data_IF_578209875245
#
_entry.id   IF_578209875245
#
_cell.length_a   1.000
_cell.length_b   1.000
_cell.length_c   1.000
_cell.angle_alpha   90.00
_cell.angle_beta   90.00
_cell.angle_gamma   90.00
#
_symmetry.space_group_name_H-M   'P 1'
#
loop_
_entity.id
_entity.type
_entity.pdbx_description
1 polymer ?
#
# COMPACT_ATOMS: atom_id res chain seq x y z
N UNK A 1 -8.90 -5.38 8.27
CA UNK A 1 -8.18 -4.29 7.32
C UNK A 1 -7.31 -4.89 7.76
N UNK A 2 -5.84 -5.11 6.18
CA UNK A 2 -5.05 -5.37 6.21
C UNK A 2 -4.03 -3.84 6.29
N UNK A 3 -2.56 -4.08 6.19
CA UNK A 3 -1.67 -3.03 6.52
C UNK A 3 -1.87 -2.10 5.07
N UNK A 4 -2.18 -3.06 3.90
CA UNK A 4 -1.78 -2.17 2.62
C UNK A 4 -3.25 -1.49 2.59
N UNK A 5 -4.54 -1.59 3.05
CA UNK A 5 -5.51 -1.24 3.03
C UNK A 5 -5.65 -0.10 4.10
N UNK A 6 -4.93 0.06 5.08
CA UNK A 6 -5.28 1.37 5.85
C UNK A 6 -4.12 2.10 5.21
N UNK A 7 -2.80 1.75 4.52
CA UNK A 7 -1.73 2.94 4.17
C UNK A 7 -2.63 3.70 2.41
N UNK A 8 -3.63 3.01 2.19
CA UNK A 8 -4.13 3.18 0.62
C UNK A 8 -5.58 4.31 1.81
N UNK A 9 -5.97 4.38 2.53
CA UNK A 9 -7.07 5.01 2.96
C UNK A 9 -5.81 5.92 3.48
N UNK A 10 -5.03 6.55 3.99
CA UNK A 10 -4.11 7.02 4.22
C UNK A 10 -3.50 8.07 3.31
N UNK A 11 -3.12 7.46 2.12
CA UNK A 11 -2.56 8.13 0.92
C UNK A 11 -4.18 8.76 0.38
N UNK A 12 -5.21 9.13 0.87
CA UNK A 12 -6.26 10.05 -0.10
C UNK A 12 -6.61 10.84 0.98
N UNK A 13 -5.63 10.79 2.45
CA UNK A 13 -6.05 12.17 3.46
C UNK A 13 -5.37 13.22 3.08
N UNK A 14 -5.80 14.14 2.92
CA UNK A 14 -5.05 15.52 2.70
C UNK A 14 -4.40 16.47 3.64
N UNK A 15 -2.89 16.11 3.41
CA UNK A 15 -1.31 16.44 4.19
C UNK A 15 -0.47 17.36 3.91
N UNK A 16 -0.30 18.64 4.51
CA UNK A 16 0.46 19.46 4.21
C UNK A 16 1.91 18.98 3.96
N UNK A 17 2.44 19.45 3.31
CA UNK A 17 3.99 19.27 2.93
C UNK A 17 5.29 18.46 3.96
N UNK A 18 5.24 19.01 5.02
CA UNK A 18 5.51 18.75 6.26
C UNK A 18 5.61 17.70 6.42
N UNK A 19 4.43 17.17 6.85
CA UNK A 19 3.42 16.14 7.35
C UNK A 19 4.08 14.96 6.19
N UNK A 20 3.89 15.13 4.86
CA UNK A 20 4.07 14.29 3.57
C UNK A 20 5.42 13.43 4.25
N UNK A 21 6.49 14.77 4.08
CA UNK A 21 7.53 14.50 4.85
C UNK A 21 8.10 13.44 5.36
N UNK A 22 7.35 13.57 7.20
CA UNK A 22 7.42 13.05 7.83
C UNK A 22 6.94 11.82 8.40
N UNK A 23 5.88 11.53 7.36
CA UNK A 23 5.16 10.31 7.36
C UNK A 23 6.26 9.36 6.19
N UNK A 24 6.04 9.77 5.21
CA UNK A 24 6.65 8.84 3.92
C UNK A 24 8.00 7.58 4.33
N UNK A 25 8.68 8.67 5.00
CA UNK A 25 10.00 7.69 5.29
C UNK A 25 9.97 6.74 6.42
N UNK A 26 8.70 6.88 7.36
CA UNK A 26 7.88 5.49 8.34
C UNK A 26 7.68 4.63 7.48
N UNK A 27 6.23 5.38 6.63
CA UNK A 27 5.81 4.18 5.54
C UNK A 27 6.59 3.39 4.98
N UNK A 28 7.54 4.17 4.29
CA UNK A 28 8.83 2.82 3.67
C UNK A 28 9.57 1.81 4.46
N UNK A 29 10.13 2.73 5.75
CA UNK A 29 10.76 2.06 6.55
C UNK A 29 10.45 0.31 7.11
N UNK A 30 8.47 0.72 7.31
CA UNK A 30 7.65 -0.28 7.54
C UNK A 30 7.24 -1.24 6.36
N UNK A 31 7.33 -0.65 5.02
CA UNK A 31 7.42 -1.83 3.96
C UNK A 31 7.96 -2.57 3.57
N UNK A 32 9.13 -1.87 3.46
CA UNK A 32 10.58 -2.38 3.04
C UNK A 32 10.87 -3.76 4.44
N UNK A 33 10.82 -3.22 5.42
CA UNK A 33 11.18 -4.34 6.79
C UNK A 33 10.07 -5.49 6.94
N UNK A 34 8.29 -5.06 6.47
CA UNK A 34 7.26 -6.49 6.22
C UNK A 34 7.85 -7.31 5.11
N UNK A 35 8.53 -6.66 3.80
CA UNK A 35 9.00 -7.40 2.91
C UNK A 35 10.30 -8.31 3.11
N UNK A 36 10.91 -7.84 3.62
CA UNK A 36 12.37 -8.59 4.41
C UNK A 36 11.75 -9.79 5.27
N UNK A 37 11.00 -8.98 6.18
CA UNK A 37 10.29 -10.31 7.18
C UNK A 37 9.81 -11.38 6.29
N UNK A 38 8.74 -10.88 5.63
CA UNK A 38 7.82 -11.71 4.86
C UNK A 38 8.61 -12.83 3.86
N UNK A 39 9.92 -12.60 3.42
CA UNK A 39 10.98 -13.38 2.27
C UNK A 39 11.68 -14.24 2.90
N UNK A 40 12.20 -13.54 4.04
CA UNK A 40 13.60 -14.36 5.14
C UNK A 40 12.86 -15.01 6.14
N UNK A 41 11.95 -14.52 6.80
CA UNK A 41 11.77 -14.96 8.53
C UNK A 41 10.28 -15.78 8.06
N UNK A 42 8.93 -15.60 7.32
CA UNK A 42 8.12 -16.24 7.49
C UNK A 42 8.30 -17.74 6.84
N UNK A 43 9.20 -17.71 5.87
CA UNK A 43 8.81 -19.29 6.04
C UNK A 43 9.57 -19.90 6.90
N UNK A 44 10.97 -19.32 7.61
CA UNK A 44 11.00 -20.58 9.13
C UNK A 44 9.63 -20.28 9.77
N UNK A 45 9.53 -19.40 10.52
CA UNK A 45 8.26 -19.40 10.81
C UNK A 45 7.29 -20.16 10.57
N UNK A 46 6.33 -20.60 9.49
CA UNK A 46 5.56 -21.15 9.35
C UNK A 46 6.02 -22.81 9.08
N UNK A 47 7.41 -23.07 9.10
CA UNK A 47 8.16 -24.13 9.09
C UNK A 47 7.86 -24.59 10.68
N UNK A 48 8.09 -23.93 11.72
CA UNK A 48 8.19 -23.95 13.04
C UNK A 48 6.93 -23.84 13.71
N UNK A 49 5.97 -23.26 13.38
CA UNK A 49 4.04 -23.58 13.34
C UNK A 49 3.64 -24.41 13.03
N UNK A 50 4.36 -25.43 11.97
CA UNK A 50 4.10 -27.05 11.30
C UNK A 50 4.84 -28.12 12.39
N UNK A 51 5.67 -27.54 12.45
CA UNK A 51 6.68 -28.57 14.06
C UNK A 51 5.92 -28.51 15.25
N UNK A 52 5.75 -27.15 15.73
CA UNK A 52 4.79 -27.12 16.88
C UNK A 52 3.37 -28.40 17.02
N UNK A 53 2.56 -28.09 15.58
CA UNK A 53 1.63 -28.71 15.55
C UNK A 53 1.62 -30.37 15.84
N UNK A 54 3.21 -30.47 15.61
CA UNK A 54 3.29 -32.12 15.39
C UNK A 54 4.02 -32.48 16.56
N UNK A 55 4.57 -31.65 17.17
CA UNK A 55 5.83 -32.08 18.39
C UNK A 55 4.80 -32.22 19.62
N UNK A 56 5.89 -33.49 19.94
CA UNK A 56 5.44 -34.05 21.46
C UNK A 56 5.33 -32.75 22.88
N UNK A 57 4.91 -33.02 23.79
CA UNK A 57 4.54 -32.07 25.06
C UNK A 57 6.05 -31.00 25.43
N UNK A 58 7.39 -32.25 25.40
CA UNK A 58 8.24 -31.60 25.87
C UNK A 58 9.29 -30.16 24.68
N UNK A 59 8.76 -30.76 23.18
CA UNK A 59 9.34 -30.02 22.15
C UNK A 59 8.36 -28.88 22.35
N UNK A 60 7.23 -29.42 22.58
CA UNK A 60 6.31 -27.75 22.24
C UNK A 60 6.73 -26.86 22.86
N UNK A 61 7.02 -27.16 24.44
CA UNK A 61 7.32 -25.53 25.65
C UNK A 61 8.50 -24.66 24.22
N UNK A 62 9.66 -25.76 23.62
CA UNK A 62 10.75 -25.03 23.30
C UNK A 62 10.44 -23.82 22.40
N UNK A 63 9.68 -25.30 21.30
CA UNK A 63 8.77 -24.13 19.60
C UNK A 63 8.16 -23.34 20.00
N UNK A 64 7.03 -23.09 21.01
CA UNK A 64 6.42 -21.86 22.07
C UNK A 64 7.32 -20.68 21.56
N UNK A 65 8.49 -21.01 22.92
CA UNK A 65 9.61 -19.40 23.20
C UNK A 65 10.02 -19.14 22.00
N UNK A 66 11.05 -20.35 20.96
CA UNK A 66 11.09 -19.48 19.62
C UNK A 66 10.06 -19.01 18.63
N UNK A 67 8.58 -19.84 18.73
CA UNK A 67 7.93 -19.03 17.97
C UNK A 67 7.51 -17.50 18.01
N UNK A 68 7.41 -17.73 19.91
CA UNK A 68 7.66 -16.22 20.79
C UNK A 68 8.05 -14.94 19.88
N UNK A 69 9.80 -15.65 19.84
CA UNK A 69 11.11 -14.76 19.79
C UNK A 69 10.83 -14.18 18.52
N UNK A 70 10.75 -14.79 17.65
CA UNK A 70 10.39 -14.81 16.20
C UNK A 70 9.59 -13.95 15.95
N UNK A 71 8.43 -13.93 16.35
CA UNK A 71 7.04 -13.26 16.10
C UNK A 71 7.03 -11.66 16.61
N UNK A 72 8.04 -11.65 17.97
CA UNK A 72 8.43 -10.43 18.42
C UNK A 72 9.47 -9.70 17.39
N UNK A 73 9.68 -9.91 16.20
CA UNK A 73 11.06 -9.39 14.99
C UNK A 73 9.64 -9.16 13.94
N UNK A 74 8.90 -8.99 13.86
CA UNK A 74 7.66 -8.60 13.04
C UNK A 74 7.28 -7.55 12.79
N UNK A 75 7.47 -6.57 11.88
CA UNK A 75 7.08 -4.95 12.04
C UNK A 75 6.00 -4.63 12.66
N UNK A 76 6.55 -4.19 13.37
CA UNK A 76 4.82 -3.50 14.09
C UNK A 76 3.88 -2.46 13.52
N UNK A 77 2.95 -2.93 13.03
CA UNK A 77 1.79 -1.74 11.98
C UNK A 77 1.12 -0.95 13.25
N UNK A 78 1.07 -1.60 14.06
CA UNK A 78 0.44 -0.83 15.33
C UNK A 78 1.27 0.31 15.97
N UNK A 79 2.76 0.44 15.55
CA UNK A 79 3.20 1.44 16.38
C UNK A 79 3.24 2.22 15.02
N UNK A 80 3.38 2.03 14.09
CA UNK A 80 3.47 2.65 12.73
C UNK A 80 2.38 3.72 12.70
N UNK A 81 1.09 2.59 12.99
CA UNK A 81 -0.47 4.00 12.89
C UNK A 81 -0.04 4.52 14.11
N UNK A 82 0.64 4.53 15.39
CA UNK A 82 0.27 5.46 16.25
C UNK A 82 1.13 6.45 16.10
N UNK A 83 2.59 6.21 15.64
CA UNK A 83 3.42 7.48 15.27
C UNK A 83 2.57 8.31 13.88
N UNK A 84 1.96 7.77 13.25
CA UNK A 84 1.54 8.38 12.24
C UNK A 84 0.24 9.30 12.90
N UNK A 85 -0.62 8.77 13.25
CA UNK A 85 -1.77 9.17 14.05
C UNK A 85 -1.28 10.93 15.13
N UNK A 86 -0.19 10.28 15.64
CA UNK A 86 -0.06 11.86 16.23
C UNK A 86 0.46 13.14 15.40
N UNK A 87 1.01 12.21 14.02
CA UNK A 87 1.40 13.28 13.12
C UNK A 87 0.43 13.94 12.29
N UNK A 88 -0.88 13.87 12.95
CA UNK A 88 -2.03 14.00 12.29
C UNK A 88 -2.69 14.97 13.34
N UNK A 89 -3.57 16.40 12.95
CA UNK A 89 -4.64 16.97 13.37
C UNK A 89 -5.58 15.85 13.57
N UNK A 90 -6.88 16.99 14.56
CA UNK A 90 -7.94 16.21 14.49
C UNK A 90 -9.12 15.96 12.87
N UNK A 91 -8.98 16.78 12.07
CA UNK A 91 -9.99 16.91 11.32
C UNK A 91 -9.52 15.71 10.63
N UNK A 92 -7.81 15.87 9.88
CA UNK A 92 -7.55 14.89 8.85
C UNK A 92 -7.43 13.54 9.71
N UNK A 93 -7.76 13.05 11.25
CA UNK A 93 -7.98 11.67 11.75
C UNK A 93 -9.15 11.76 11.48
N UNK A 94 -10.27 12.40 11.69
CA UNK A 94 -11.44 12.10 11.26
C UNK A 94 -11.91 11.74 9.75
N UNK A 95 -11.20 12.78 8.85
CA UNK A 95 -11.07 11.94 7.21
C UNK A 95 -10.70 10.75 7.44
N UNK A 96 -8.78 10.56 7.97
CA UNK A 96 -8.68 9.36 7.80
C UNK A 96 -9.80 7.87 8.32
N UNK A 97 -10.64 8.15 9.29
CA UNK A 97 -11.75 7.05 9.66
C UNK A 97 -12.73 7.41 8.27
N UNK A 98 -12.69 8.15 7.75
CA UNK A 98 -14.13 7.88 6.60
C UNK A 98 -13.06 7.30 5.56
N UNK A 99 -12.06 7.99 4.91
CA UNK A 99 -11.05 6.76 4.05
C UNK A 99 -11.29 5.56 4.44
N UNK A 100 -10.98 4.90 5.80
CA UNK A 100 -10.89 3.88 5.87
C UNK A 100 -12.05 2.99 6.24
N UNK A 101 -13.23 3.50 5.97
CA UNK A 101 -14.61 2.92 6.57
C UNK A 101 -15.00 2.75 4.71
N UNK A 102 -14.72 4.14 3.98
CA UNK A 102 -14.73 3.85 2.32
C UNK A 102 -13.54 2.78 1.77
N UNK A 103 -12.67 2.31 2.17
CA UNK A 103 -11.71 1.86 1.24
C UNK A 103 -11.98 0.11 2.31
N UNK A 104 -12.59 0.08 3.29
CA UNK A 104 -13.44 -1.43 3.66
C UNK A 104 -14.83 -1.48 2.77
N UNK A 105 -15.86 -1.00 2.65
CA UNK A 105 -16.37 -1.18 1.85
C UNK A 105 -16.09 -1.27 0.13
N UNK A 106 -14.88 -0.62 -0.03
CA UNK A 106 -14.67 -0.94 -1.13
C UNK A 106 -13.71 -2.58 -1.42
N UNK A 107 -13.34 -2.74 -0.68
CA UNK A 107 -12.51 -4.44 -0.47
C UNK A 107 -13.99 -5.24 -0.25
N UNK A 108 -14.91 -5.34 0.39
CA UNK A 108 -16.20 -6.01 0.71
C UNK A 108 -16.85 -6.09 -0.69
N UNK A 109 -16.95 -5.13 -1.50
CA UNK A 109 -17.61 -5.14 -2.28
C UNK A 109 -17.11 -5.85 -3.85
N UNK A 110 -15.67 -5.72 -3.21
CA UNK A 110 -14.98 -6.49 -4.77
C UNK A 110 -14.77 -8.45 -4.39
N UNK A 111 -14.24 -8.66 -3.01
CA UNK A 111 -14.53 -9.85 -2.54
C UNK A 111 -16.26 -10.16 -2.64
N UNK A 112 -17.26 -9.47 -2.47
CA UNK A 112 -18.74 -10.00 -2.71
C UNK A 112 -18.88 -10.37 -4.48
N UNK A 113 -18.62 -9.64 -5.51
CA UNK A 113 -18.44 -9.42 -7.18
C UNK A 113 -17.41 -10.94 -7.46
N UNK A 114 -15.88 -11.12 -6.62
CA UNK A 114 -15.30 -12.47 -6.90
C UNK A 114 -15.62 -13.62 -6.62
N UNK A 115 -16.69 -13.87 -5.43
CA UNK A 115 -17.52 -14.71 -5.26
C UNK A 115 -19.03 -15.35 -5.76
N UNK A 116 -19.31 -14.40 -6.30
CA UNK A 116 -20.49 -14.50 -7.81
C UNK A 116 -20.12 -14.92 -9.17
N UNK A 117 -18.74 -14.12 -9.22
CA UNK A 117 -18.17 -14.51 -10.64
C UNK A 117 -17.53 -16.19 -10.34
N UNK A 118 -17.28 -16.65 -9.16
CA UNK A 118 -16.84 -18.49 -8.97
C UNK A 118 -18.27 -18.91 -8.62
N UNK A 119 -19.42 -18.73 -8.93
CA UNK A 119 -20.61 -19.31 -8.77
C UNK A 119 -21.11 -19.42 -10.30
N UNK A 120 -20.94 -18.49 -11.03
CA UNK A 120 -21.35 -18.28 -12.50
C UNK A 120 -20.15 -19.30 -13.79
N UNK A 121 -20.06 -20.32 -13.42
CA UNK A 121 -20.02 -21.49 -14.11
C UNK A 121 -21.10 -22.35 -14.92
N UNK A 122 -21.70 -21.52 -15.61
CA UNK A 122 -22.77 -21.99 -16.30
C UNK A 122 -23.43 -20.95 -17.60
N UNK A 123 -22.93 -21.23 -18.93
CA UNK A 123 -23.39 -20.67 -20.27
C UNK A 123 -23.79 -19.20 -20.29
N UNK A 124 -23.04 -18.44 -21.21
CA UNK A 124 -23.55 -16.87 -22.08
C UNK A 124 -25.08 -17.22 -22.68
N UNK A 125 -25.72 -16.74 -22.18
CA UNK A 125 -26.87 -16.06 -22.55
C UNK A 125 -27.09 -15.08 -22.47
N UNK A 126 -27.10 -13.58 -23.63
CA UNK A 126 -27.17 -12.41 -24.20
C UNK A 126 -29.19 -12.71 -23.49
N UNK A 127 -28.65 -11.26 -22.21
CA UNK A 127 -29.87 -10.13 -22.95
C UNK A 127 -29.95 -8.93 -22.15
N UNK A 128 -29.71 -7.67 -22.39
CA UNK A 128 -29.03 -6.52 -21.86
C UNK A 128 -30.87 -6.20 -21.23
N UNK A 129 -30.28 -5.83 -19.64
CA UNK A 129 -30.99 -4.73 -18.74
C UNK A 129 -30.09 -3.81 -18.30
N UNK A 130 -29.90 -2.77 -19.03
CA UNK A 130 -29.20 -1.29 -18.54
C UNK A 130 -29.86 -1.14 -16.59
N UNK A 131 -29.32 -1.48 -16.13
CA UNK A 131 -29.59 -1.26 -14.86
C UNK A 131 -28.56 0.11 -14.09
N UNK A 132 -28.75 1.03 -14.58
CA UNK A 132 -27.78 2.49 -13.78
C UNK A 132 -27.82 2.73 -12.42
N UNK A 133 -27.13 1.18 -11.97
CA UNK A 133 -26.64 1.57 -10.00
C UNK A 133 -25.60 3.13 -10.51
N UNK A 134 -26.12 3.82 -9.12
CA UNK A 134 -25.42 5.40 -9.36
C UNK A 134 -23.96 4.99 -9.24
N UNK A 135 -23.54 5.85 -10.11
CA UNK A 135 -22.19 5.93 -10.18
C UNK A 135 -21.40 6.93 -9.14
N UNK A 136 -21.10 5.92 -8.27
CA UNK A 136 -20.49 6.09 -6.92
C UNK A 136 -19.48 7.29 -7.49
N UNK A 137 -19.73 8.80 -7.60
CA UNK A 137 -18.22 9.73 -7.49
C UNK A 137 -16.82 9.17 -6.95
N UNK A 138 -16.05 8.40 -7.45
CA UNK A 138 -14.79 8.21 -6.93
C UNK A 138 -14.18 9.51 -6.66
N UNK A 139 -14.22 10.41 -5.48
CA UNK A 139 -13.48 11.16 -5.52
C UNK A 139 -11.96 11.54 -5.80
N UNK A 140 -12.05 12.34 -6.72
CA UNK A 140 -11.05 12.39 -7.52
C UNK A 140 -9.78 13.10 -7.08
N UNK A 141 -9.60 12.64 -5.72
CA UNK A 141 -8.58 12.99 -4.72
C UNK A 141 -7.38 12.40 -5.01
N UNK A 142 -5.99 12.84 -5.86
CA UNK A 142 -5.41 12.06 -6.40
C UNK A 142 -4.53 11.36 -5.25
N UNK A 143 -4.35 10.12 -4.95
CA UNK A 143 -3.97 9.89 -3.48
C UNK A 143 -2.05 9.92 -4.01
N UNK A 144 -2.13 10.75 -2.85
CA UNK A 144 -0.27 11.16 -2.77
C UNK A 144 0.33 9.69 -2.34
N UNK A 145 1.62 9.47 -3.11
CA UNK A 145 2.31 8.30 -3.16
C UNK A 145 3.70 8.10 -1.88
N UNK A 146 3.63 7.13 -1.17
CA UNK A 146 4.71 6.57 -1.09
C UNK A 146 6.02 6.12 -1.55
N UNK A 147 5.87 6.85 -2.55
CA UNK A 147 6.89 6.07 -3.42
C UNK A 147 8.07 5.42 -3.23
N UNK A 148 9.24 4.18 -3.66
CA UNK A 148 10.20 3.74 -3.22
C UNK A 148 11.24 4.76 -4.28
N UNK A 149 11.97 5.42 -3.25
CA UNK A 149 12.98 6.16 -3.88
C UNK A 149 14.56 5.27 -3.86
N UNK A 150 14.35 4.19 -4.29
CA UNK A 150 15.13 3.29 -4.73
C UNK A 150 15.05 3.49 -6.69
N UNK A 151 14.67 3.93 -7.32
CA UNK A 151 14.97 4.67 -8.44
C UNK A 151 15.25 5.93 -8.57
N UNK A 152 16.75 6.61 -8.60
CA UNK A 152 17.35 7.81 -8.63
C UNK A 152 16.36 8.50 -9.95
N UNK A 153 15.84 9.78 -9.85
CA UNK A 153 15.59 10.86 -10.71
C UNK A 153 14.93 10.15 -12.34
N UNK A 154 13.50 10.11 -12.00
CA UNK A 154 12.97 10.93 -13.41
C UNK A 154 11.85 11.87 -13.36
N UNK A 155 12.44 13.40 -12.88
CA UNK A 155 11.87 14.62 -12.58
C UNK A 155 12.96 15.33 -13.78
N UNK A 156 12.63 14.89 -15.18
CA UNK A 156 12.87 15.52 -16.60
C UNK A 156 11.94 16.14 -16.70
N UNK A 157 11.93 17.28 -16.42
CA UNK A 157 10.84 18.50 -16.70
C UNK A 157 10.66 18.58 -18.80
N UNK A 158 9.39 18.48 -18.88
CA UNK A 158 9.44 18.33 -20.33
C UNK A 158 10.10 19.64 -21.37
N UNK A 159 9.93 20.75 -20.75
CA UNK A 159 10.50 21.89 -20.77
C UNK A 159 11.90 21.81 -20.97
N UNK A 160 12.41 21.33 -20.35
CA UNK A 160 14.08 21.64 -20.27
C UNK A 160 14.51 20.71 -22.07
N UNK A 161 14.08 19.77 -22.08
CA UNK A 161 14.36 18.96 -23.75
C UNK A 161 14.35 20.58 -24.73
N UNK A 162 13.70 20.88 -24.86
CA UNK A 162 12.72 21.49 -25.86
C UNK A 162 14.29 22.87 -26.15
N UNK A 163 14.99 23.49 -25.29
CA UNK A 163 15.83 25.00 -25.37
C UNK A 163 16.84 24.58 -26.00
N UNK A 164 17.64 22.86 -25.75
CA UNK A 164 18.93 22.40 -26.32
C UNK A 164 19.12 22.54 -27.54
N UNK A 165 18.28 22.51 -28.61
CA UNK A 165 18.00 22.66 -29.81
C UNK A 165 17.89 23.85 -30.61
N UNK A 166 18.16 25.19 -29.86
CA UNK A 166 17.35 25.91 -30.65
C UNK A 166 18.64 27.06 -30.57
N UNK A 167 19.98 26.64 -29.76
CA UNK A 167 21.24 27.44 -30.09
C UNK A 167 22.59 26.38 -30.66
N UNK A 168 22.38 26.09 -31.39
CA UNK A 168 23.19 25.19 -32.72
C UNK A 168 23.08 25.53 -33.96
N UNK A 169 22.59 26.42 -34.59
CA UNK A 169 23.49 26.25 -36.10
C UNK A 169 22.36 27.57 -36.75
N UNK A 170 23.63 28.76 -36.16
CA UNK A 170 23.38 30.10 -37.36
C UNK A 170 24.38 29.80 -37.79
N UNK A 171 25.07 30.16 -39.37
CA UNK A 171 26.05 29.92 -39.69
C UNK A 171 27.02 31.49 -39.79
N UNK A 172 28.27 31.55 -39.92
CA UNK A 172 28.59 32.57 -40.21
C UNK A 172 28.85 33.10 -41.79
N UNK A 173 28.45 34.00 -41.81
CA UNK A 173 28.78 34.76 -43.43
C UNK A 173 30.08 34.96 -44.15
N UNK A 174 30.30 34.83 -44.98
CA UNK A 174 31.70 35.35 -45.60
C UNK A 174 31.83 36.77 -45.55
N UNK A 175 33.51 37.28 -45.77
CA UNK A 175 33.81 38.20 -46.34
C UNK A 175 35.49 38.38 -46.33
#
# INVERSE_FOLDING_TARGET
MSSEEWLAALSHVSVGRSQQDSITPRVRSYRHQAAVWKEEVDPTYRKMLKEYRNADPENRVRLLLEIKAIRKTRPNFLQLKESILQSLDAAQKSDLLEQVKQEKLRVDNRLGRAKDSKRAGGRPERDAVEDSGPKQETDTRQAWRFVDDLEPERHVDPAAVSATKAKAASPPEAK
#
